data_IF_053350344462
#
_entry.id   IF_053350344462
#
_cell.length_a   1.000
_cell.length_b   1.000
_cell.length_c   1.000
_cell.angle_alpha   90.00
_cell.angle_beta   90.00
_cell.angle_gamma   90.00
#
_symmetry.space_group_name_H-M   'P 1'
#
loop_
_entity.id
_entity.type
_entity.pdbx_description
1 polymer ?
#
# COMPACT_ATOMS: atom_id res chain seq x y z
N UNK A 1 -13.87 6.87 -12.55
CA UNK A 1 -12.81 6.42 -11.89
C UNK A 1 -12.17 6.85 -10.87
N UNK A 2 -11.86 5.52 -10.46
CA UNK A 2 -11.05 5.50 -8.58
C UNK A 2 -10.40 5.10 -8.53
N UNK A 3 -8.95 5.40 -7.43
CA UNK A 3 -8.22 4.95 -7.09
C UNK A 3 -8.23 3.72 -6.16
N UNK A 4 -7.23 2.41 -6.16
CA UNK A 4 -7.42 1.55 -5.16
C UNK A 4 -6.42 1.37 -4.25
N UNK A 5 -4.79 2.09 -5.01
CA UNK A 5 -3.65 2.22 -4.03
C UNK A 5 -2.75 3.24 -5.06
N UNK A 6 -2.43 4.03 -4.47
CA UNK A 6 -1.41 4.82 -4.75
C UNK A 6 -0.10 4.62 -3.62
N UNK A 7 1.15 4.76 -4.43
CA UNK A 7 2.72 4.79 -3.47
C UNK A 7 3.38 4.98 -4.40
N UNK A 8 4.52 5.74 -3.85
CA UNK A 8 5.83 5.66 -4.18
C UNK A 8 6.60 5.18 -4.42
N UNK A 9 7.70 5.18 -5.88
CA UNK A 9 8.94 4.62 -6.12
C UNK A 9 9.56 5.63 -6.46
N UNK A 10 10.82 5.95 -5.92
CA UNK A 10 11.51 6.97 -6.21
C UNK A 10 10.53 8.40 -7.06
N UNK A 11 11.16 8.66 -7.98
CA UNK A 11 10.07 10.04 -8.31
C UNK A 11 8.75 10.02 -9.37
N UNK A 12 8.29 8.20 -8.74
CA UNK A 12 6.81 7.99 -9.65
C UNK A 12 6.33 7.70 -8.74
N UNK A 13 4.98 8.37 -9.23
CA UNK A 13 3.76 7.56 -8.52
C UNK A 13 3.27 6.51 -9.12
N UNK A 14 2.90 4.77 -8.43
CA UNK A 14 2.67 3.98 -8.78
C UNK A 14 1.12 3.94 -8.43
N UNK A 15 -0.31 4.05 -9.39
CA UNK A 15 -1.49 4.04 -9.62
C UNK A 15 -1.63 3.27 -9.60
N UNK A 16 -2.96 2.51 -8.94
CA UNK A 16 -3.87 1.59 -9.54
C UNK A 16 -4.91 2.22 -9.17
N UNK A 17 -6.14 1.13 -10.34
CA UNK A 17 -7.27 2.06 -9.41
C UNK A 17 -8.04 1.39 -10.93
N UNK A 18 -9.71 1.79 -11.04
CA UNK A 18 -10.61 1.37 -12.25
C UNK A 18 -10.95 2.19 -13.07
N UNK A 19 -11.21 2.34 -13.95
CA UNK A 19 -11.23 3.07 -15.26
C UNK A 19 -12.62 2.34 -15.93
N UNK A 20 -13.77 3.01 -16.50
CA UNK A 20 -14.82 2.52 -17.00
C UNK A 20 -14.75 1.05 -16.79
N UNK A 21 -14.77 0.31 -15.31
CA UNK A 21 -15.34 -1.27 -15.06
C UNK A 21 -13.88 -1.56 -15.04
N UNK A 22 -12.48 -1.31 -15.62
CA UNK A 22 -11.50 -1.88 -15.94
C UNK A 22 -10.50 -1.44 -14.76
N UNK A 23 -9.58 -2.68 -14.15
CA UNK A 23 -8.25 -2.50 -13.10
C UNK A 23 -7.38 -1.59 -14.55
N UNK A 24 -6.85 -0.74 -13.74
CA UNK A 24 -5.25 -0.01 -14.47
C UNK A 24 -4.16 -0.12 -13.52
N UNK A 25 -3.48 0.03 -14.04
CA UNK A 25 -2.00 0.04 -13.28
C UNK A 25 -0.72 0.99 -14.35
N UNK A 26 -0.90 2.07 -13.30
CA UNK A 26 0.17 3.40 -14.42
C UNK A 26 1.39 3.66 -13.13
N UNK A 27 2.47 3.88 -13.65
CA UNK A 27 3.33 4.54 -13.43
C UNK A 27 3.82 5.71 -13.59
N UNK A 28 3.12 6.84 -12.89
CA UNK A 28 3.31 8.49 -13.15
C UNK A 28 4.02 8.82 -12.81
N UNK A 29 4.96 9.96 -13.90
CA UNK A 29 5.96 10.96 -13.57
C UNK A 29 5.09 11.96 -13.01
N UNK A 30 4.93 12.55 -11.22
CA UNK A 30 4.76 13.78 -10.84
C UNK A 30 5.19 14.82 -10.38
N UNK A 31 4.63 15.58 -10.71
CA UNK A 31 5.46 16.88 -10.98
C UNK A 31 5.18 17.51 -9.19
N UNK A 32 5.28 17.64 -7.85
CA UNK A 32 5.07 18.19 -6.92
C UNK A 32 4.88 20.23 -7.42
N UNK A 33 4.01 20.56 -6.28
CA UNK A 33 3.81 21.83 -5.83
C UNK A 33 4.10 22.07 -4.35
N UNK A 34 4.45 23.02 -4.53
CA UNK A 34 4.40 23.61 -3.16
C UNK A 34 4.71 25.43 -2.98
N UNK A 35 4.13 25.93 -1.65
CA UNK A 35 3.61 27.25 -2.28
C UNK A 35 4.99 27.64 -0.79
N UNK A 36 5.21 28.92 -0.91
CA UNK A 36 6.06 30.46 -0.72
C UNK A 36 5.39 31.43 -0.22
N UNK A 37 5.74 31.94 1.07
CA UNK A 37 4.84 33.32 0.68
C UNK A 37 6.11 34.48 -0.29
N UNK A 38 4.97 35.22 -1.08
CA UNK A 38 5.58 35.70 -1.72
C UNK A 38 4.65 37.42 -2.62
N UNK A 39 5.10 38.51 -1.96
CA UNK A 39 3.93 39.49 -2.32
C UNK A 39 3.76 39.55 -4.08
N UNK A 40 4.22 38.63 -4.56
CA UNK A 40 3.72 38.37 -6.33
C UNK A 40 2.87 37.29 -6.40
N UNK A 41 2.22 36.38 -5.21
CA UNK A 41 1.44 35.43 -5.12
C UNK A 41 -0.02 36.11 -5.49
N UNK A 42 -0.79 35.70 -6.50
CA UNK A 42 -1.98 36.47 -6.78
C UNK A 42 -3.52 35.53 -6.35
N UNK A 43 -3.39 34.11 -6.95
CA UNK A 43 -3.65 33.02 -6.80
C UNK A 43 -4.05 32.28 -5.10
N UNK A 44 -3.15 32.15 -5.04
CA UNK A 44 -3.03 31.09 -3.51
C UNK A 44 -2.37 32.07 -1.84
N UNK A 45 -3.00 31.54 -1.11
CA UNK A 45 -3.13 32.36 0.04
C UNK A 45 -2.92 31.71 1.40
N UNK A 46 -2.47 32.02 2.47
CA UNK A 46 -2.28 31.24 3.92
C UNK A 46 -3.90 31.53 4.33
N UNK A 47 -4.39 30.82 5.15
CA UNK A 47 -5.54 30.92 6.44
C UNK A 47 -5.80 32.80 6.85
N UNK A 48 -4.04 32.99 6.67
CA UNK A 48 -4.35 34.45 7.29
C UNK A 48 -4.37 35.56 6.46
N UNK A 49 -4.51 35.32 5.14
CA UNK A 49 -4.64 35.83 4.05
C UNK A 49 -3.36 36.24 3.21
N UNK A 50 -1.84 35.72 3.89
CA UNK A 50 -1.32 36.22 3.66
C UNK A 50 -0.67 35.77 2.10
N UNK A 51 -0.32 36.20 0.42
CA UNK A 51 -0.21 35.86 -0.83
C UNK A 51 0.85 34.85 -0.39
N UNK A 52 0.95 34.09 -1.71
CA UNK A 52 1.64 32.78 -1.60
C UNK A 52 2.02 32.25 -3.20
N UNK A 53 3.38 32.20 -3.88
CA UNK A 53 3.56 31.82 -5.19
C UNK A 53 3.35 30.42 -5.04
N UNK A 54 3.21 29.89 -6.40
CA UNK A 54 3.62 28.13 -6.43
C UNK A 54 4.07 28.36 -6.97
N UNK A 55 5.24 27.08 -6.64
CA UNK A 55 6.31 26.40 -7.13
C UNK A 55 6.52 25.37 -7.30
N UNK A 56 6.33 24.86 -8.67
CA UNK A 56 6.20 23.67 -9.04
C UNK A 56 7.76 22.88 -9.46
N UNK A 57 8.14 21.80 -9.33
CA UNK A 57 9.13 21.13 -9.49
C UNK A 57 9.12 19.65 -10.46
N UNK A 58 10.02 20.18 -11.49
CA UNK A 58 10.29 18.34 -12.06
C UNK A 58 10.36 16.88 -11.46
N UNK A 59 10.52 16.80 -10.41
CA UNK A 59 10.81 15.53 -10.10
C UNK A 59 10.29 15.52 -8.23
N UNK A 60 10.09 14.70 -7.60
CA UNK A 60 9.66 14.17 -6.33
C UNK A 60 11.42 14.64 -5.49
N UNK A 61 11.85 14.44 -6.37
CA UNK A 61 13.35 14.50 -5.75
C UNK A 61 13.68 15.98 -5.21
N UNK A 62 13.30 16.70 -6.58
CA UNK A 62 13.52 18.16 -6.23
C UNK A 62 13.00 18.46 -5.29
N UNK A 63 11.80 18.84 -5.31
CA UNK A 63 10.60 18.82 -4.15
C UNK A 63 11.50 19.04 -2.98
N UNK A 64 11.51 17.70 -2.12
CA UNK A 64 12.24 17.21 -1.06
C UNK A 64 13.25 17.60 -0.71
N UNK A 65 14.73 17.67 -1.74
CA UNK A 65 15.86 18.36 -1.58
C UNK A 65 15.23 20.19 -1.51
N UNK A 66 14.65 20.94 -1.68
CA UNK A 66 13.95 22.12 -1.48
C UNK A 66 13.57 22.27 -0.20
N UNK A 67 12.76 20.88 0.21
CA UNK A 67 12.00 21.41 1.39
C UNK A 67 13.14 20.90 2.61
N UNK A 68 13.84 20.16 2.34
CA UNK A 68 15.51 20.08 3.03
C UNK A 68 16.01 21.15 3.27
N UNK A 69 16.56 21.90 2.08
CA UNK A 69 17.31 23.19 2.07
C UNK A 69 17.13 24.05 2.84
N UNK A 70 15.52 24.01 2.87
CA UNK A 70 14.59 25.26 3.72
C UNK A 70 14.07 25.21 5.28
N UNK A 71 14.23 23.88 5.70
CA UNK A 71 13.56 22.96 6.89
C UNK A 71 14.30 24.07 7.84
N UNK A 72 15.72 24.60 7.99
CA UNK A 72 16.09 25.21 8.96
C UNK A 72 16.29 26.67 8.78
N UNK A 73 15.91 26.80 7.70
CA UNK A 73 15.78 28.60 7.35
C UNK A 73 14.85 29.01 8.26
N UNK A 74 15.13 29.98 9.01
CA UNK A 74 14.44 31.12 9.78
C UNK A 74 13.19 31.99 8.93
N UNK A 75 12.11 32.06 8.95
CA UNK A 75 10.84 32.90 8.33
C UNK A 75 11.34 32.55 7.02
N UNK A 76 11.42 31.61 6.50
CA UNK A 76 10.85 31.04 4.75
C UNK A 76 10.40 29.63 5.25
N UNK A 77 9.30 29.83 5.43
CA UNK A 77 7.61 28.82 5.69
C UNK A 77 7.50 28.42 4.20
N UNK A 78 7.90 26.98 4.10
CA UNK A 78 6.81 25.95 2.78
C UNK A 78 5.76 25.91 3.30
N UNK A 79 4.98 26.08 2.68
CA UNK A 79 3.33 25.04 2.53
C UNK A 79 2.82 24.44 1.33
N UNK A 80 2.02 23.35 1.75
CA UNK A 80 1.76 22.62 0.84
C UNK A 80 2.08 21.13 1.57
N UNK A 81 1.57 20.29 0.46
CA UNK A 81 1.44 18.74 0.81
C UNK A 81 2.11 17.91 0.66
N UNK A 82 3.88 17.19 1.48
CA UNK A 82 4.91 16.88 1.36
C UNK A 82 4.38 15.36 1.40
N UNK A 83 3.56 15.02 1.60
CA UNK A 83 3.01 13.38 1.16
C UNK A 83 2.52 13.41 -0.25
N UNK A 84 3.80 13.16 -1.20
CA UNK A 84 3.82 13.43 -2.37
C UNK A 84 2.55 12.25 -3.63
N UNK A 85 2.16 11.16 -2.45
CA UNK A 85 1.26 10.50 -3.28
C UNK A 85 -0.33 11.10 -2.60
N UNK A 86 -0.43 11.61 -1.67
CA UNK A 86 -1.51 12.26 -1.31
C UNK A 86 -2.12 13.97 -2.23
N UNK A 87 -0.68 14.08 -2.18
CA UNK A 87 -0.86 15.62 -3.18
C UNK A 87 -0.77 14.92 -4.92
N UNK A 88 -0.57 14.13 -5.33
CA UNK A 88 -0.84 13.31 -6.07
C UNK A 88 -2.21 13.06 -6.40
N UNK A 89 -3.18 12.82 -5.41
CA UNK A 89 -4.49 12.40 -5.03
C UNK A 89 -5.48 13.47 -5.41
N UNK A 90 -4.85 14.37 -4.37
CA UNK A 90 -5.56 16.11 -4.34
C UNK A 90 -5.75 16.83 -5.72
N UNK A 91 -4.77 16.61 -6.40
CA UNK A 91 -4.57 16.60 -7.70
C UNK A 91 -5.20 16.43 -9.32
N UNK A 92 -5.10 14.75 -8.97
CA UNK A 92 -5.96 13.61 -9.92
C UNK A 92 -7.62 13.90 -9.69
N UNK A 93 -8.14 13.80 -8.43
CA UNK A 93 -9.08 14.20 -7.78
C UNK A 93 -9.79 15.29 -6.95
N UNK A 94 -9.58 16.27 -7.61
CA UNK A 94 -10.16 17.13 -6.93
C UNK A 94 -11.71 17.76 -6.52
N UNK A 95 -12.25 16.75 -7.08
CA UNK A 95 -13.91 16.72 -6.63
C UNK A 95 -13.61 15.40 -5.63
N UNK A 96 -14.84 15.40 -5.41
CA UNK A 96 -15.29 13.61 -4.59
C UNK A 96 -15.33 12.90 -5.77
N UNK A 97 -15.01 11.61 -5.05
CA UNK A 97 -14.73 10.68 -5.94
C UNK A 97 -15.80 8.83 -5.42
N UNK A 98 -16.45 8.98 -6.21
CA UNK A 98 -17.68 7.90 -6.82
C UNK A 98 -16.66 6.48 -7.08
N UNK A 99 -17.23 6.15 -5.46
CA UNK A 99 -16.22 4.76 -4.79
C UNK A 99 -17.40 3.47 -5.32
N UNK A 100 -16.93 2.31 -6.26
CA UNK A 100 -18.13 1.23 -6.40
C UNK A 100 -16.98 0.16 -5.78
N UNK A 101 -17.40 -0.29 -4.30
CA UNK A 101 -17.03 -1.77 -3.20
C UNK A 101 -16.91 -2.68 -4.39
N UNK A 102 -17.86 -3.09 -5.20
CA UNK A 102 -17.69 -4.51 -6.16
C UNK A 102 -17.12 -4.42 -6.97
N UNK A 103 -15.70 -3.43 -7.06
CA UNK A 103 -14.73 -3.66 -7.93
C UNK A 103 -13.46 -3.81 -7.48
N UNK A 104 -13.62 -3.60 -5.77
CA UNK A 104 -12.26 -3.85 -5.04
C UNK A 104 -12.26 -5.26 -4.33
N UNK A 105 -10.78 -5.87 -5.04
CA UNK A 105 -10.62 -7.30 -4.33
C UNK A 105 -9.96 -6.90 -2.73
N UNK A 106 -10.69 -7.27 -1.81
CA UNK A 106 -10.42 -7.52 -0.62
C UNK A 106 -9.95 -8.66 -0.15
N UNK A 107 -8.50 -8.94 0.40
CA UNK A 107 -8.59 -10.24 0.90
C UNK A 107 -7.80 -10.11 2.43
N UNK A 108 -8.80 -11.25 3.12
CA UNK A 108 -8.01 -11.21 4.70
C UNK A 108 -7.13 -12.62 4.63
N UNK A 109 -5.82 -12.43 5.16
CA UNK A 109 -4.73 -13.15 4.97
C UNK A 109 -4.18 -13.34 6.83
N UNK A 110 -3.62 -14.55 7.13
CA UNK A 110 -3.19 -15.09 8.53
C UNK A 110 -2.21 -16.00 8.69
N UNK A 111 -1.65 -16.03 9.38
CA UNK A 111 0.02 -17.36 9.33
C UNK A 111 -0.57 -18.02 10.52
N UNK A 112 0.07 -19.45 10.62
CA UNK A 112 0.47 -19.98 11.52
C UNK A 112 2.03 -20.49 11.43
N UNK A 113 2.34 -20.00 12.80
CA UNK A 113 4.03 -20.41 12.84
C UNK A 113 4.23 -21.43 14.27
N UNK A 114 5.30 -22.22 13.77
CA UNK A 114 5.71 -23.09 14.93
C UNK A 114 6.27 -21.97 16.40
N UNK A 115 5.85 -22.65 17.32
CA UNK A 115 6.18 -22.01 18.73
C UNK A 115 6.74 -22.77 19.50
N UNK A 116 7.99 -23.55 19.27
CA UNK A 116 9.18 -24.29 20.46
C UNK A 116 9.55 -23.49 20.97
N UNK A 117 9.87 -22.21 20.57
CA UNK A 117 10.83 -21.20 22.00
C UNK A 117 10.25 -19.88 22.06
N UNK A 118 8.89 -19.94 22.28
CA UNK A 118 8.62 -18.50 22.53
C UNK A 118 7.84 -18.15 21.41
N UNK A 119 7.28 -17.07 21.32
CA UNK A 119 6.58 -15.91 20.13
C UNK A 119 7.42 -15.87 19.41
N UNK A 120 7.24 -16.05 17.58
CA UNK A 120 8.26 -15.74 16.76
C UNK A 120 8.28 -14.34 16.50
N UNK A 121 9.70 -14.21 15.95
CA UNK A 121 10.05 -13.08 15.82
C UNK A 121 10.21 -12.63 14.31
N UNK A 122 8.99 -12.01 13.84
CA UNK A 122 9.26 -11.09 12.25
C UNK A 122 10.61 -11.37 11.74
N UNK A 123 11.45 -10.08 12.87
CA UNK A 123 12.97 -9.79 12.13
C UNK A 123 14.25 -11.16 11.97
N UNK A 124 13.67 -11.89 12.81
CA UNK A 124 14.48 -13.62 12.51
C UNK A 124 14.00 -14.46 11.73
N UNK A 125 12.25 -14.88 11.90
CA UNK A 125 11.31 -15.74 10.84
C UNK A 125 12.12 -16.91 11.35
N UNK A 126 13.00 -17.08 12.21
CA UNK A 126 13.48 -18.40 12.49
C UNK A 126 12.91 -19.83 12.23
N UNK A 127 11.00 -19.83 12.45
CA UNK A 127 10.83 -20.89 12.71
C UNK A 127 10.16 -21.20 11.51
N UNK A 128 9.35 -22.17 11.47
CA UNK A 128 8.74 -22.79 10.21
C UNK A 128 6.96 -22.23 10.11
N UNK A 129 6.77 -21.62 9.25
CA UNK A 129 5.46 -21.52 8.59
C UNK A 129 5.00 -22.58 8.47
N UNK A 130 3.47 -23.42 9.34
CA UNK A 130 2.70 -24.49 8.60
C UNK A 130 1.39 -24.44 8.56
N UNK A 131 1.03 -23.00 8.20
CA UNK A 131 -0.17 -22.60 7.45
C UNK A 131 -0.57 -21.42 7.07
N UNK A 132 -1.09 -21.34 6.03
CA UNK A 132 -1.32 -19.86 5.66
C UNK A 132 -2.33 -19.80 4.78
N UNK A 133 -3.48 -18.83 5.47
CA UNK A 133 -4.96 -18.55 5.22
C UNK A 133 -4.99 -17.55 4.17
N UNK A 134 -5.89 -17.26 3.11
CA UNK A 134 -6.40 -16.15 2.80
C UNK A 134 -7.94 -16.27 2.18
N UNK A 135 -8.43 -15.88 2.80
CA UNK A 135 -9.84 -15.35 2.25
C UNK A 135 -10.30 -14.44 1.13
N UNK A 136 -10.81 -14.84 0.23
CA UNK A 136 -10.83 -13.84 -0.53
C UNK A 136 -12.04 -14.15 -1.50
N UNK A 137 -12.97 -13.46 -2.07
CA UNK A 137 -14.14 -13.54 -2.75
C UNK A 137 -15.33 -14.63 -2.35
N UNK A 138 -15.31 -14.64 -0.87
CA UNK A 138 -16.10 -15.70 0.05
C UNK A 138 -15.57 -17.19 0.56
N UNK A 139 -14.32 -17.07 -0.03
CA UNK A 139 -13.75 -18.47 0.22
C UNK A 139 -12.24 -18.70 0.66
N UNK A 140 -12.45 -19.67 1.69
CA UNK A 140 -10.72 -19.21 2.41
C UNK A 140 -10.37 -20.53 1.81
N UNK A 141 -8.90 -20.04 1.19
CA UNK A 141 -7.90 -21.09 0.90
C UNK A 141 -6.76 -21.20 1.94
N UNK A 142 -6.92 -22.33 2.43
CA UNK A 142 -5.76 -22.31 3.55
C UNK A 142 -4.50 -23.72 3.04
N UNK A 143 -3.78 -23.68 3.00
CA UNK A 143 -2.29 -24.16 2.69
C UNK A 143 -1.49 -24.77 4.11
N UNK A 144 -1.69 -25.58 4.40
CA UNK A 144 -0.52 -26.40 5.27
C UNK A 144 -0.10 -27.99 5.16
N UNK A 145 0.75 -27.70 6.29
CA UNK A 145 1.19 -29.71 6.15
C UNK A 145 1.10 -30.24 6.89
N UNK A 146 -0.21 -30.14 7.76
CA UNK A 146 -1.21 -31.21 8.51
C UNK A 146 -2.12 -31.91 7.66
N UNK A 147 -2.86 -32.75 8.00
CA UNK A 147 -3.92 -33.43 7.50
C UNK A 147 -4.91 -32.86 8.40
N UNK A 148 -6.11 -31.89 7.14
CA UNK A 148 -7.25 -31.32 7.20
C UNK A 148 -8.06 -31.81 6.55
N UNK A 149 -9.32 -31.97 7.06
CA UNK A 149 -10.59 -32.09 6.30
C UNK A 149 -11.85 -31.08 6.86
N UNK A 150 -11.86 -29.71 5.76
CA UNK A 150 -12.72 -28.89 5.97
C UNK A 150 -14.37 -29.12 6.32
N UNK A 151 -15.07 -28.80 7.36
CA UNK A 151 -16.23 -29.06 7.66
C UNK A 151 -17.53 -27.85 7.43
N UNK A 152 -16.74 -27.07 6.08
CA UNK A 152 -17.40 -25.98 5.45
C UNK A 152 -17.09 -25.79 4.15
N UNK A 153 -18.06 -25.93 3.44
CA UNK A 153 -17.98 -25.56 2.06
C UNK A 153 -17.22 -24.84 1.38
N UNK A 154 -17.11 -23.38 1.65
CA UNK A 154 -16.23 -22.14 1.38
C UNK A 154 -15.07 -22.49 2.11
N UNK A 155 -14.33 -23.25 2.83
CA UNK A 155 -13.08 -23.57 2.84
C UNK A 155 -11.91 -24.44 2.27
N UNK A 156 -11.21 -24.33 1.14
CA UNK A 156 -10.46 -24.93 0.43
C UNK A 156 -9.39 -24.91 1.25
N UNK A 157 -8.78 -26.68 1.60
CA UNK A 157 -7.55 -26.61 2.00
C UNK A 157 -7.04 -27.46 0.80
N UNK A 158 -5.97 -27.08 0.94
CA UNK A 158 -4.98 -27.49 0.37
C UNK A 158 -3.40 -28.14 1.23
N UNK A 159 -3.14 -29.43 1.26
CA UNK A 159 -1.97 -30.21 1.90
C UNK A 159 -0.54 -29.74 1.18
N UNK A 160 0.29 -29.36 1.96
CA UNK A 160 1.71 -29.32 1.48
C UNK A 160 2.36 -30.03 2.40
N UNK A 161 3.64 -30.38 1.07
CA UNK A 161 4.38 -31.29 1.40
C UNK A 161 5.28 -31.01 2.79
N UNK A 162 5.81 -29.59 2.54
CA UNK A 162 6.40 -28.73 3.04
C UNK A 162 6.38 -27.15 3.28
N UNK A 163 6.85 -26.65 3.77
CA UNK A 163 6.54 -25.17 4.02
C UNK A 163 7.30 -24.89 2.46
N UNK A 164 7.95 -25.13 1.90
CA UNK A 164 8.37 -24.45 0.42
C UNK A 164 7.16 -24.37 -0.54
N UNK A 165 6.44 -26.05 -0.68
CA UNK A 165 5.24 -25.95 -1.24
C UNK A 165 4.25 -25.13 -0.82
N UNK A 166 3.93 -24.75 0.39
CA UNK A 166 2.71 -23.94 0.90
C UNK A 166 2.95 -22.69 0.74
N UNK A 167 4.56 -21.70 0.61
CA UNK A 167 4.54 -20.62 0.57
C UNK A 167 4.72 -20.54 -0.91
N UNK A 168 4.51 -21.50 -2.20
CA UNK A 168 4.84 -21.71 -3.76
C UNK A 168 3.18 -21.84 -3.79
N UNK A 169 2.44 -22.50 -3.28
CA UNK A 169 1.27 -21.98 -3.47
C UNK A 169 0.06 -20.89 -2.87
N UNK A 170 0.92 -20.81 -1.46
CA UNK A 170 0.09 -19.15 -1.19
C UNK A 170 0.40 -17.91 -2.52
N UNK A 171 1.69 -18.28 -3.22
CA UNK A 171 1.90 -17.02 -4.22
C UNK A 171 1.52 -17.04 -5.33
N UNK A 172 1.58 -18.26 -6.01
CA UNK A 172 0.87 -18.55 -7.05
C UNK A 172 -0.93 -18.03 -7.04
N UNK A 173 -1.68 -18.28 -5.86
CA UNK A 173 -3.07 -17.78 -5.66
C UNK A 173 -2.76 -16.45 -5.71
N UNK A 174 -2.61 -15.84 -4.41
CA UNK A 174 -1.85 -14.42 -4.63
C UNK A 174 -1.58 -14.12 -5.63
N UNK A 175 -0.84 -14.29 -6.83
CA UNK A 175 -0.52 -13.64 -8.17
C UNK A 175 -2.41 -13.73 -9.00
N UNK A 176 -2.77 -15.00 -8.75
CA UNK A 176 -3.97 -14.70 -9.89
C UNK A 176 -4.93 -14.10 -9.21
N UNK A 177 -5.56 -13.86 -8.02
CA UNK A 177 -6.50 -12.55 -7.28
C UNK A 177 -5.88 -11.58 -7.73
N UNK A 178 -4.65 -11.31 -6.62
CA UNK A 178 -3.68 -9.73 -6.87
C UNK A 178 -4.45 -8.91 -6.35
N UNK A 179 -4.66 -8.93 -4.95
CA UNK A 179 -5.93 -8.41 -4.28
C UNK A 179 -5.83 -6.65 -4.07
N UNK A 180 -6.35 -5.68 -4.27
CA UNK A 180 -6.14 -4.26 -3.60
C UNK A 180 -6.21 -4.04 -2.58
N UNK A 181 -6.66 -4.89 -1.72
CA UNK A 181 -6.19 -4.14 -0.09
C UNK A 181 -6.30 -5.55 0.40
N UNK A 182 -5.77 -5.77 1.27
CA UNK A 182 -5.26 -7.04 2.46
C UNK A 182 -5.24 -6.53 3.63
N UNK A 183 -5.49 -7.04 4.26
CA UNK A 183 -6.13 -6.68 5.77
C UNK A 183 -6.02 -8.58 6.53
N UNK A 184 -6.04 -8.54 8.11
CA UNK A 184 -6.07 -9.24 8.74
C UNK A 184 -5.30 -8.69 10.07
N UNK A 185 -5.67 -9.14 11.15
CA UNK A 185 -5.08 -8.86 12.49
C UNK A 185 -3.39 -8.92 12.79
N UNK A 186 -2.90 -7.80 12.75
CA UNK A 186 -1.45 -7.61 13.01
C UNK A 186 -0.46 -7.86 11.70
N UNK A 187 -1.67 -8.08 10.20
CA UNK A 187 -0.75 -8.93 8.74
C UNK A 187 0.88 -7.91 8.40
N UNK A 188 -0.09 -6.30 8.79
CA UNK A 188 1.45 -5.30 8.74
C UNK A 188 2.78 -5.34 9.44
N UNK A 189 2.65 -6.00 10.78
CA UNK A 189 3.52 -6.11 11.57
C UNK A 189 4.14 -7.37 11.50
N UNK A 190 3.67 -8.60 11.60
CA UNK A 190 3.70 -9.70 11.89
C UNK A 190 3.55 -10.43 10.64
N UNK A 191 2.58 -11.23 10.06
CA UNK A 191 2.55 -12.28 8.85
C UNK A 191 3.24 -11.76 7.38
N UNK A 192 3.27 -10.21 7.24
CA UNK A 192 4.21 -10.22 6.15
C UNK A 192 5.62 -9.92 6.86
N UNK A 193 5.74 -9.52 7.42
CA UNK A 193 7.39 -9.21 8.06
C UNK A 193 7.77 -10.71 7.88
N UNK A 194 6.94 -11.74 8.52
CA UNK A 194 7.65 -12.75 8.20
C UNK A 194 7.61 -14.02 7.53
N UNK A 195 6.67 -14.06 6.43
CA UNK A 195 6.52 -14.35 5.00
C UNK A 195 7.43 -14.09 4.15
N UNK A 196 8.27 -12.37 4.24
CA UNK A 196 9.14 -12.10 3.32
C UNK A 196 10.66 -12.28 3.76
N UNK A 197 9.89 -12.17 5.43
CA UNK A 197 11.98 -12.74 6.36
C UNK A 197 11.76 -14.17 5.60
N UNK A 198 11.01 -14.88 5.92
CA UNK A 198 11.04 -16.47 5.17
C UNK A 198 11.16 -17.05 4.08
N UNK A 199 11.29 -16.24 3.37
CA UNK A 199 11.14 -16.48 1.13
C UNK A 199 12.47 -16.78 0.75
#
# INVERSE_FOLDING_TARGET
MFYTNVSMIGDNILYRGVKDGKRIRQKIKYKPKLYVKSEKGKKWQTLFKEPLEEMQFDTIRDARNFVKQYEDVSNFPIYGQTRYDSAFLSDMFPDEVDWDISKITIAYTDIEVESNDGFPKPEIAAQAITAITLHIHGKYYTFGCGDYVPHRDDVVYTKCADEFELIEKFIDLWTQYYPDIVTGWNVKFFDFPYLIKRR
#
